data_IF_104776422890
#
_entry.id   IF_104776422890
#
_cell.length_a   1.000
_cell.length_b   1.000
_cell.length_c   1.000
_cell.angle_alpha   90.00
_cell.angle_beta   90.00
_cell.angle_gamma   90.00
#
_symmetry.space_group_name_H-M   'P 1'
#
loop_
_entity.id
_entity.type
_entity.pdbx_description
1 polymer ?
#
# COMPACT_ATOMS: atom_id res chain seq x y z
N UNK A 1 22.82 1.74 21.47
CA UNK A 1 22.58 2.85 21.08
C UNK A 1 21.84 2.64 19.60
N UNK A 2 20.28 2.53 19.79
CA UNK A 2 19.80 2.86 18.25
C UNK A 2 19.44 3.90 17.47
N UNK A 3 20.15 3.89 16.33
CA UNK A 3 20.41 4.92 15.12
C UNK A 3 19.03 4.77 14.94
N UNK A 4 18.66 6.93 15.19
CA UNK A 4 17.38 6.63 15.11
C UNK A 4 17.54 7.39 13.15
N UNK A 5 16.00 5.89 12.47
CA UNK A 5 15.75 6.93 11.39
C UNK A 5 16.55 8.53 11.02
N UNK A 6 16.30 7.09 8.98
CA UNK A 6 16.98 8.08 8.52
C UNK A 6 15.47 8.06 6.80
N UNK A 7 14.27 8.67 7.58
CA UNK A 7 13.53 8.68 6.28
C UNK A 7 14.10 9.96 5.38
N UNK A 8 14.19 8.85 4.40
CA UNK A 8 15.10 9.57 3.05
C UNK A 8 13.81 10.52 2.44
N UNK A 9 14.28 11.88 3.01
CA UNK A 9 13.96 13.45 2.43
C UNK A 9 13.15 12.95 0.56
N UNK A 10 12.20 12.51 0.32
CA UNK A 10 11.62 12.43 -1.04
C UNK A 10 12.06 14.19 -1.76
N UNK A 11 12.58 14.23 -2.40
CA UNK A 11 12.82 15.76 -2.78
C UNK A 11 11.49 16.19 -3.49
N UNK A 12 11.11 17.24 -2.18
CA UNK A 12 9.94 18.25 -2.53
C UNK A 12 10.38 18.88 -3.83
N UNK A 13 9.53 18.13 -4.98
CA UNK A 13 9.40 18.30 -6.30
C UNK A 13 8.80 19.38 -6.22
N UNK A 14 8.44 21.06 -7.45
CA UNK A 14 7.14 21.92 -8.08
C UNK A 14 5.81 21.33 -7.30
N UNK A 15 5.60 22.19 -5.96
CA UNK A 15 3.73 21.78 -5.49
C UNK A 15 3.09 22.24 -6.35
N UNK A 16 2.26 20.76 -7.17
CA UNK A 16 1.47 21.43 -8.62
C UNK A 16 0.31 22.08 -7.50
N UNK A 17 0.61 23.14 -8.42
CA UNK A 17 -0.55 24.67 -8.27
C UNK A 17 -1.89 23.49 -9.03
N UNK A 18 -2.85 23.65 -8.05
CA UNK A 18 -4.07 23.06 -8.54
C UNK A 18 -5.37 24.26 -8.66
N UNK A 19 -5.32 23.94 -9.91
CA UNK A 19 -6.93 24.60 -10.86
C UNK A 19 -7.53 24.19 -10.71
N UNK A 20 -9.34 24.80 -10.66
CA UNK A 20 -10.75 24.47 -10.73
C UNK A 20 -10.71 23.37 -11.59
N UNK A 21 -10.25 23.45 -12.83
CA UNK A 21 -10.32 22.22 -14.13
C UNK A 21 -9.90 20.93 -13.54
N UNK A 22 -8.54 21.05 -12.75
CA UNK A 22 -7.93 19.81 -12.03
C UNK A 22 -8.40 19.43 -11.07
N UNK A 23 -9.22 20.02 -10.13
CA UNK A 23 -9.96 19.71 -9.25
C UNK A 23 -11.28 18.69 -9.53
N UNK A 24 -11.80 19.02 -10.75
CA UNK A 24 -13.10 18.72 -11.28
C UNK A 24 -12.40 17.70 -11.96
N UNK A 25 -11.63 17.47 -12.60
CA UNK A 25 -11.09 16.21 -13.27
C UNK A 25 -11.11 15.61 -12.32
N UNK A 26 -10.24 15.60 -11.04
CA UNK A 26 -9.87 14.27 -9.97
C UNK A 26 -11.01 14.04 -9.74
N UNK A 27 -12.02 14.75 -9.46
CA UNK A 27 -13.60 14.01 -8.97
C UNK A 27 -14.21 13.00 -9.57
N UNK A 28 -13.52 13.68 -11.01
CA UNK A 28 -14.40 12.86 -11.89
C UNK A 28 -13.87 11.20 -12.02
N UNK A 29 -12.54 11.47 -11.94
CA UNK A 29 -11.76 10.18 -11.35
C UNK A 29 -11.84 9.34 -10.35
N UNK A 30 -11.91 9.97 -9.07
CA UNK A 30 -12.49 9.82 -7.73
C UNK A 30 -13.99 9.32 -7.83
N UNK A 31 -14.82 9.10 -9.02
CA UNK A 31 -16.28 8.59 -8.44
C UNK A 31 -16.43 7.79 -8.61
N UNK A 32 -15.77 6.40 -8.98
CA UNK A 32 -15.55 5.15 -8.78
C UNK A 32 -14.05 4.54 -7.95
N UNK A 33 -13.74 5.08 -7.26
CA UNK A 33 -12.29 4.95 -6.54
C UNK A 33 -12.07 5.71 -5.33
N UNK A 34 -12.23 4.60 -4.23
CA UNK A 34 -11.82 5.40 -3.29
C UNK A 34 -10.47 5.20 -2.96
N UNK A 35 -10.32 6.51 -2.39
CA UNK A 35 -8.51 5.96 -2.16
C UNK A 35 -8.22 5.96 -0.49
N UNK A 36 -9.29 5.46 -0.07
CA UNK A 36 -8.95 5.08 1.14
C UNK A 36 -9.26 3.06 1.45
N UNK A 37 -9.05 2.61 2.81
CA UNK A 37 -9.11 1.53 2.87
C UNK A 37 -7.96 0.43 2.97
N UNK A 38 -8.30 -0.58 2.13
CA UNK A 38 -6.73 -1.96 2.67
C UNK A 38 -6.30 -1.65 1.06
N UNK A 39 -7.11 -1.24 -0.42
CA UNK A 39 -6.83 -1.34 -1.50
C UNK A 39 -6.46 0.35 -1.87
N UNK A 40 -6.01 1.33 -1.18
CA UNK A 40 -6.20 2.27 -1.24
C UNK A 40 -4.90 2.66 -2.17
N UNK A 41 -4.11 2.06 -2.59
CA UNK A 41 -2.69 2.34 -3.24
C UNK A 41 -3.27 2.01 -4.68
N UNK A 42 -4.01 0.69 -4.35
CA UNK A 42 -4.32 0.08 -6.13
C UNK A 42 -5.85 1.55 -6.55
N UNK A 43 -6.41 1.83 -5.85
CA UNK A 43 -7.30 2.68 -6.45
C UNK A 43 -6.52 3.85 -6.51
N UNK A 44 -5.43 4.41 -5.89
CA UNK A 44 -5.25 5.86 -6.37
C UNK A 44 -4.20 5.43 -7.66
N UNK A 45 -3.38 4.23 -8.01
CA UNK A 45 -3.33 4.42 -9.60
C UNK A 45 -4.15 4.34 -10.37
N UNK A 46 -5.47 4.19 -10.11
CA UNK A 46 -6.54 4.05 -11.01
C UNK A 46 -6.42 5.77 -11.07
N UNK A 47 -7.10 6.29 -9.97
CA UNK A 47 -7.10 7.83 -9.92
C UNK A 47 -6.31 8.32 -10.63
N UNK A 48 -4.72 8.29 -10.34
CA UNK A 48 -3.61 8.41 -11.28
C UNK A 48 -4.01 8.20 -12.23
N UNK A 49 -4.06 7.41 -13.20
CA UNK A 49 -4.20 6.84 -14.49
C UNK A 49 -5.34 8.08 -15.10
N UNK A 50 -6.09 7.94 -14.73
CA UNK A 50 -7.48 8.69 -15.04
C UNK A 50 -7.41 10.04 -15.14
N UNK A 51 -6.93 10.80 -14.17
CA UNK A 51 -6.42 12.06 -13.98
C UNK A 51 -5.12 12.43 -15.59
N UNK A 52 -4.36 11.60 -15.14
CA UNK A 52 -2.89 11.85 -16.12
C UNK A 52 -3.31 12.13 -17.57
N UNK A 53 -4.42 10.71 -17.61
CA UNK A 53 -4.82 10.62 -19.19
C UNK A 53 -5.95 11.86 -19.65
N UNK A 54 -6.43 13.08 -18.47
CA UNK A 54 -7.63 14.02 -18.37
C UNK A 54 -6.63 15.09 -19.06
N UNK A 55 -5.33 15.79 -17.87
CA UNK A 55 -4.66 16.82 -18.16
C UNK A 55 -3.35 16.93 -18.91
N UNK A 56 -2.74 17.80 -19.08
CA UNK A 56 -1.83 17.83 -20.33
C UNK A 56 -0.59 17.88 -18.61
N UNK A 57 -0.65 18.47 -17.86
CA UNK A 57 0.57 18.77 -16.83
C UNK A 57 0.35 16.76 -15.91
N UNK A 58 1.61 16.84 -16.11
CA UNK A 58 2.51 15.25 -15.29
C UNK A 58 1.71 15.62 -13.63
N UNK A 59 1.63 14.96 -13.30
CA UNK A 59 0.72 14.83 -11.51
C UNK A 59 1.62 13.23 -11.27
N UNK A 60 1.79 13.41 -10.23
CA UNK A 60 2.63 12.14 -9.18
C UNK A 60 1.67 11.68 -8.58
N UNK A 61 1.15 10.39 -7.95
CA UNK A 61 0.44 10.13 -6.92
C UNK A 61 0.48 11.04 -5.62
N UNK A 62 1.96 10.64 -5.41
CA UNK A 62 2.01 12.21 -3.83
C UNK A 62 1.48 13.22 -4.30
N UNK A 63 1.38 13.46 -5.18
CA UNK A 63 0.67 15.18 -5.66
C UNK A 63 -1.25 14.89 -5.26
N UNK A 64 -1.38 13.78 -5.62
CA UNK A 64 -2.95 13.74 -5.51
C UNK A 64 -3.14 13.48 -3.92
N UNK A 65 -2.40 12.56 -3.35
CA UNK A 65 -2.03 12.60 -1.61
C UNK A 65 -2.03 13.80 -1.04
N UNK A 66 -1.10 14.22 -1.50
CA UNK A 66 -1.15 15.62 -0.72
C UNK A 66 -2.47 16.86 -0.64
N UNK A 67 -2.62 16.55 -2.22
CA UNK A 67 -3.93 17.50 -2.43
C UNK A 67 -5.15 17.21 -1.82
N UNK A 68 -5.29 15.45 -1.21
CA UNK A 68 -6.25 14.91 -1.09
C UNK A 68 -6.29 15.40 0.97
N UNK A 69 -4.88 15.25 1.12
CA UNK A 69 -4.80 15.89 3.11
C UNK A 69 -5.63 17.20 3.07
N UNK A 70 -5.14 17.58 2.14
CA UNK A 70 -5.61 19.29 2.49
C UNK A 70 -7.35 19.09 2.33
N UNK A 71 -7.55 18.69 1.78
CA UNK A 71 -9.27 18.59 1.57
C UNK A 71 -9.68 17.60 2.50
N UNK A 72 -9.34 16.37 3.02
CA UNK A 72 -10.07 15.76 3.36
C UNK A 72 -9.09 15.37 5.19
N UNK A 73 -9.84 14.98 6.32
CA UNK A 73 -9.22 13.51 7.24
C UNK A 73 -8.75 12.53 6.75
N UNK A 74 -7.71 11.92 5.78
CA UNK A 74 -7.49 10.53 5.23
C UNK A 74 -7.62 9.57 6.36
N UNK A 75 -6.92 10.06 7.20
CA UNK A 75 -6.75 9.00 8.09
C UNK A 75 -8.57 8.54 9.14
N UNK A 76 -9.22 9.75 9.39
CA UNK A 76 -10.50 8.89 9.91
C UNK A 76 -11.42 8.75 8.88
N UNK A 77 -11.31 8.74 7.19
CA UNK A 77 -11.65 8.32 5.67
C UNK A 77 -11.45 6.29 6.08
N UNK A 78 -9.86 6.44 6.38
CA UNK A 78 -9.27 5.14 6.32
C UNK A 78 -10.01 4.17 7.46
N UNK A 79 -10.14 4.59 9.02
CA UNK A 79 -10.77 3.94 9.59
C UNK A 79 -12.02 3.51 9.57
N UNK A 80 -12.81 3.95 8.52
CA UNK A 80 -14.27 3.96 8.17
C UNK A 80 -14.67 2.48 6.98
N UNK A 81 -13.49 2.41 6.60
CA UNK A 81 -13.23 1.14 5.37
C UNK A 81 -12.76 -0.59 6.62
N UNK A 82 -13.52 -0.96 7.05
CA UNK A 82 -12.66 -1.93 7.91
C UNK A 82 -12.76 -3.07 7.06
N UNK A 83 -11.57 -3.98 7.17
CA UNK A 83 -10.82 -5.12 6.39
C UNK A 83 -12.28 -6.06 6.25
N UNK A 84 -12.76 -6.50 4.93
CA UNK A 84 -13.88 -7.66 4.56
C UNK A 84 -13.18 -8.96 5.18
N UNK A 85 -12.56 -9.27 5.81
CA UNK A 85 -11.52 -10.94 6.20
C UNK A 85 -11.12 -10.50 7.90
N UNK A 86 -11.20 -11.66 8.47
CA UNK A 86 -9.80 -11.52 9.68
C UNK A 86 -8.89 -11.57 9.26
N UNK A 87 -8.38 -10.76 9.74
CA UNK A 87 -7.00 -9.94 10.07
C UNK A 87 -6.44 -10.07 11.22
N UNK A 88 -6.79 -11.20 11.91
CA UNK A 88 -5.95 -11.43 13.38
C UNK A 88 -4.62 -11.76 13.12
N UNK A 89 -3.43 -11.10 13.90
CA UNK A 89 -2.13 -11.41 13.55
C UNK A 89 -1.81 -12.81 14.36
N UNK A 90 -1.31 -13.49 14.40
CA UNK A 90 -1.36 -14.89 14.39
C UNK A 90 0.45 -15.82 14.08
N UNK A 91 0.92 -16.21 14.92
CA UNK A 91 2.51 -16.85 14.74
C UNK A 91 1.95 -17.53 13.20
N UNK A 92 3.03 -17.05 12.47
CA UNK A 92 3.10 -17.81 10.94
C UNK A 92 3.05 -19.33 11.11
N UNK A 93 2.35 -20.35 10.71
CA UNK A 93 2.58 -21.94 11.10
C UNK A 93 2.67 -22.52 9.54
N UNK A 94 4.06 -22.98 9.10
CA UNK A 94 3.98 -23.60 7.29
C UNK A 94 2.63 -25.30 7.68
N UNK A 95 1.26 -24.60 6.72
CA UNK A 95 0.23 -25.66 6.53
C UNK A 95 1.20 -26.92 6.36
N UNK A 96 0.78 -27.74 7.20
CA UNK A 96 1.20 -29.43 7.30
C UNK A 96 0.40 -30.24 6.04
N UNK A 97 -1.13 -29.82 5.51
CA UNK A 97 -1.19 -30.30 4.44
C UNK A 97 -0.57 -30.08 3.07
N UNK A 98 -0.07 -28.99 3.34
CA UNK A 98 0.51 -28.43 1.63
C UNK A 98 1.84 -29.29 1.85
N UNK A 99 2.88 -28.98 2.99
CA UNK A 99 3.95 -29.08 3.21
C UNK A 99 4.38 -30.14 4.27
N UNK A 100 3.82 -31.02 4.86
CA UNK A 100 4.08 -31.97 5.98
C UNK A 100 5.22 -32.70 4.87
N UNK A 101 5.12 -33.35 3.90
CA UNK A 101 6.67 -34.29 3.24
C UNK A 101 7.59 -33.76 3.35
N UNK A 102 7.46 -32.26 2.88
CA UNK A 102 8.71 -31.72 2.96
C UNK A 102 9.55 -31.21 4.20
N UNK A 103 8.13 -30.74 5.40
CA UNK A 103 9.01 -30.46 6.76
C UNK A 103 9.46 -32.18 7.10
N UNK A 104 8.93 -33.41 6.91
CA UNK A 104 9.49 -34.74 7.90
C UNK A 104 10.92 -34.55 6.85
N UNK A 105 10.83 -34.61 5.53
CA UNK A 105 12.19 -34.67 4.67
C UNK A 105 13.18 -33.82 5.26
N UNK A 106 12.76 -32.63 5.61
CA UNK A 106 13.85 -31.64 6.60
C UNK A 106 14.37 -32.06 7.64
N UNK A 107 13.33 -32.16 8.66
CA UNK A 107 13.48 -32.68 10.09
C UNK A 107 14.61 -34.29 9.56
N UNK A 108 14.31 -34.77 8.87
CA UNK A 108 15.10 -36.60 8.45
C UNK A 108 16.62 -35.91 8.42
N UNK A 109 16.65 -34.54 7.30
CA UNK A 109 17.77 -34.74 6.65
C UNK A 109 18.51 -33.86 7.70
N UNK A 110 18.46 -33.29 8.64
CA UNK A 110 18.53 -32.57 10.14
C UNK A 110 19.50 -33.53 11.12
N UNK A 111 18.40 -34.52 11.44
CA UNK A 111 18.86 -35.41 12.00
C UNK A 111 19.95 -36.10 11.29
N UNK A 112 20.02 -36.34 10.13
CA UNK A 112 20.94 -37.50 10.04
C UNK A 112 22.15 -36.74 9.53
N UNK A 113 22.24 -35.12 9.65
CA UNK A 113 23.77 -34.33 9.66
C UNK A 113 24.01 -34.42 11.16
N UNK A 114 23.03 -34.26 12.00
CA UNK A 114 23.51 -34.19 13.31
C UNK A 114 24.41 -35.71 14.11
N UNK A 115 24.42 -37.10 13.71
CA UNK A 115 24.68 -38.35 13.62
C UNK A 115 26.08 -38.37 12.96
N UNK A 116 26.29 -37.40 12.24
CA UNK A 116 27.38 -37.77 11.63
C UNK A 116 28.68 -36.97 11.37
N UNK A 117 28.49 -36.05 12.76
CA UNK A 117 29.62 -35.00 13.30
C UNK A 117 30.77 -36.04 14.33
#
# INVERSE_FOLDING_TARGET
>A
MVSSEEEADIKTGDTVEWDVDMEIQLFYAMANHKPVGINKHFQMACIWEKLSNSITKEISTNDIWRHLETLYDMTMLDDTEPIPFPNHENAFSLPESDFGLLMKQKCKEIILADDSE
#
